data_IF_981926599541
#
_entry.id   IF_981926599541
#
_cell.length_a   1.000
_cell.length_b   1.000
_cell.length_c   1.000
_cell.angle_alpha   90.00
_cell.angle_beta   90.00
_cell.angle_gamma   90.00
#
_symmetry.space_group_name_H-M   'P 1'
#
loop_
_entity.id
_entity.type
_entity.pdbx_description
1 polymer ?
#
# COMPACT_ATOMS: atom_id res chain seq x y z
N UNK A 1 19.06 -32.80 -9.55
CA UNK A 1 18.35 -31.68 -9.25
C UNK A 1 17.47 -31.34 -10.85
N UNK A 2 16.14 -32.21 -10.48
CA UNK A 2 15.03 -32.26 -11.10
C UNK A 2 13.98 -30.55 -11.33
N UNK A 3 15.02 -30.03 -12.24
CA UNK A 3 13.34 -28.77 -12.26
C UNK A 3 12.17 -29.04 -12.67
N UNK A 4 11.18 -28.95 -12.11
CA UNK A 4 9.79 -29.05 -12.61
C UNK A 4 9.52 -28.34 -14.05
N UNK A 5 9.03 -29.61 -14.69
CA UNK A 5 8.56 -28.04 -16.07
C UNK A 5 7.00 -27.00 -15.66
N UNK A 6 7.47 -26.12 -14.83
CA UNK A 6 6.51 -25.38 -14.37
C UNK A 6 6.92 -23.94 -15.26
N UNK A 7 6.08 -23.09 -16.24
CA UNK A 7 6.39 -21.93 -16.59
C UNK A 7 5.79 -20.79 -16.02
N UNK A 8 6.17 -19.79 -16.55
CA UNK A 8 5.19 -18.25 -16.26
C UNK A 8 3.64 -18.88 -16.20
N UNK A 9 2.93 -19.72 -16.66
CA UNK A 9 1.66 -19.35 -16.98
C UNK A 9 1.11 -20.19 -15.67
N UNK A 10 1.82 -21.38 -15.34
CA UNK A 10 1.74 -21.51 -14.01
C UNK A 10 1.74 -20.87 -12.60
N UNK A 11 2.94 -20.48 -12.67
CA UNK A 11 2.87 -18.67 -11.41
C UNK A 11 1.86 -18.13 -11.98
N UNK A 12 1.67 -17.94 -12.70
CA UNK A 12 0.30 -16.40 -13.36
C UNK A 12 -1.04 -17.42 -12.50
N UNK A 13 -1.41 -19.01 -12.22
CA UNK A 13 -2.54 -19.63 -12.48
C UNK A 13 -2.37 -19.71 -10.74
N UNK A 14 -1.40 -19.72 -9.47
CA UNK A 14 -1.50 -19.68 -8.28
C UNK A 14 -1.11 -18.36 -7.84
N UNK A 15 -0.46 -17.26 -8.36
CA UNK A 15 -0.84 -16.08 -7.93
C UNK A 15 -2.24 -15.57 -8.05
N UNK A 16 -2.75 -15.55 -9.47
CA UNK A 16 -3.95 -15.63 -9.71
C UNK A 16 -5.27 -15.79 -8.08
N UNK A 17 -4.85 -17.12 -8.09
CA UNK A 17 -5.70 -18.04 -7.15
C UNK A 17 -4.80 -17.79 -5.64
N UNK A 18 -4.29 -16.86 -5.74
CA UNK A 18 -4.29 -16.64 -4.34
C UNK A 18 -5.33 -15.15 -3.79
N UNK A 19 -4.92 -14.29 -4.80
CA UNK A 19 -5.41 -13.45 -4.92
C UNK A 19 -7.09 -13.53 -5.24
N UNK A 20 -7.70 -14.27 -5.73
CA UNK A 20 -8.82 -14.49 -6.13
C UNK A 20 -9.69 -15.30 -5.51
N UNK A 21 -9.24 -16.28 -4.92
CA UNK A 21 -9.55 -16.86 -3.52
C UNK A 21 -10.21 -18.13 -4.00
N UNK A 22 -10.41 -18.35 -5.78
CA UNK A 22 -11.65 -19.29 -6.14
C UNK A 22 -10.83 -19.87 -7.60
N UNK A 23 -10.66 -20.99 -8.13
CA UNK A 23 -9.90 -21.16 -9.41
C UNK A 23 -11.13 -20.65 -10.87
N UNK A 24 -12.44 -21.00 -10.48
CA UNK A 24 -13.23 -19.72 -11.59
C UNK A 24 -12.79 -18.39 -11.40
N UNK A 25 -12.49 -17.34 -10.53
CA UNK A 25 -12.14 -16.32 -10.46
C UNK A 25 -10.18 -16.10 -10.72
N UNK A 26 -10.00 -16.95 -10.49
CA UNK A 26 -8.27 -17.09 -11.23
C UNK A 26 -8.40 -17.15 -12.71
N UNK A 27 -9.25 -18.32 -13.02
CA UNK A 27 -9.43 -17.76 -14.14
C UNK A 27 -10.17 -17.02 -15.52
N UNK A 28 -10.96 -16.25 -14.64
CA UNK A 28 -11.75 -14.85 -15.71
C UNK A 28 -10.29 -14.23 -15.30
N UNK A 29 -9.37 -13.73 -14.33
CA UNK A 29 -8.80 -12.86 -14.60
C UNK A 29 -7.83 -13.00 -15.23
N UNK A 30 -6.74 -14.32 -15.72
CA UNK A 30 -6.27 -14.95 -16.64
C UNK A 30 -6.65 -15.16 -17.79
N UNK A 31 -7.80 -14.22 -18.19
CA UNK A 31 -8.94 -15.05 -19.33
C UNK A 31 -8.60 -16.16 -20.29
N UNK A 32 -8.71 -17.34 -19.34
CA UNK A 32 -8.85 -18.66 -19.20
C UNK A 32 -10.25 -18.86 -19.14
N UNK A 33 -10.25 -20.32 -20.01
CA UNK A 33 -11.91 -21.25 -19.29
C UNK A 33 -11.97 -21.88 -18.54
N UNK A 34 -12.59 -21.79 -17.29
CA UNK A 34 -11.94 -22.68 -15.80
C UNK A 34 -11.76 -23.51 -15.83
N UNK A 35 -12.47 -24.94 -17.28
CA UNK A 35 -11.87 -26.37 -17.05
C UNK A 35 -10.18 -26.27 -17.89
N UNK A 36 -9.56 -25.15 -18.25
CA UNK A 36 -8.01 -25.30 -18.69
C UNK A 36 -7.56 -24.83 -17.15
N UNK A 37 -7.57 -24.16 -16.46
CA UNK A 37 -7.08 -23.69 -14.81
C UNK A 37 -7.04 -24.76 -13.97
N UNK A 38 -8.42 -25.52 -14.45
CA UNK A 38 -8.24 -26.62 -13.43
C UNK A 38 -7.30 -27.90 -13.93
N UNK A 39 -7.60 -28.10 -15.29
CA UNK A 39 -6.11 -28.75 -15.51
C UNK A 39 -4.49 -28.60 -15.19
N UNK A 40 -4.53 -27.46 -15.62
CA UNK A 40 -3.48 -26.48 -15.06
C UNK A 40 -2.82 -26.97 -13.52
N UNK A 41 -3.81 -26.42 -12.83
CA UNK A 41 -3.42 -26.59 -11.53
C UNK A 41 -3.52 -28.46 -11.48
N UNK A 42 -4.64 -29.13 -11.91
CA UNK A 42 -4.05 -30.67 -11.68
C UNK A 42 -2.80 -31.36 -11.85
N UNK A 43 -1.98 -30.54 -13.13
CA UNK A 43 -0.76 -30.62 -13.51
C UNK A 43 0.17 -30.74 -12.61
N UNK A 44 0.14 -29.35 -11.94
CA UNK A 44 0.96 -28.79 -10.79
C UNK A 44 1.21 -29.81 -9.43
N UNK A 45 -0.33 -30.16 -8.85
CA UNK A 45 -0.12 -30.75 -7.75
C UNK A 45 0.51 -32.15 -8.03
N UNK A 46 0.07 -33.28 -9.56
CA UNK A 46 0.86 -34.12 -9.86
C UNK A 46 2.14 -34.43 -9.64
N UNK A 47 2.92 -33.01 -10.57
CA UNK A 47 4.09 -32.66 -10.22
C UNK A 47 4.88 -32.51 -9.19
N UNK A 48 4.16 -31.54 -8.28
CA UNK A 48 4.50 -31.50 -6.86
C UNK A 48 4.21 -32.46 -5.91
N UNK A 49 3.45 -33.49 -6.14
CA UNK A 49 2.57 -34.89 -5.11
C UNK A 49 2.58 -34.49 -4.18
N UNK A 50 1.87 -32.95 -3.77
CA UNK A 50 0.78 -32.63 -3.18
C UNK A 50 0.08 -31.64 -3.86
N UNK A 51 -1.10 -31.41 -2.99
CA UNK A 51 -1.88 -30.73 -3.45
C UNK A 51 -1.89 -29.25 -2.96
N UNK A 52 -1.71 -28.24 -3.82
CA UNK A 52 -2.12 -27.04 -3.94
C UNK A 52 -2.59 -25.83 -3.38
N UNK A 53 -4.46 -26.45 -3.98
CA UNK A 53 -5.54 -26.09 -3.17
C UNK A 53 -6.61 -27.17 -2.82
N UNK A 54 -7.30 -26.33 -2.11
CA UNK A 54 -8.16 -27.52 -1.19
C UNK A 54 -9.59 -27.14 -1.91
N UNK A 55 -10.49 -27.52 -2.60
CA UNK A 55 -11.91 -28.07 -2.77
C UNK A 55 -12.91 -27.47 -2.14
N UNK A 56 -13.74 -26.51 -1.93
CA UNK A 56 -14.90 -26.26 -0.76
C UNK A 56 -15.95 -26.35 -1.47
N UNK A 57 -17.07 -26.08 -1.28
CA UNK A 57 -18.47 -25.99 -1.31
C UNK A 57 -18.67 -24.14 -1.28
N UNK A 58 -17.61 -23.84 -0.59
CA UNK A 58 -17.31 -22.41 -1.24
C UNK A 58 -16.30 -22.01 -2.24
N UNK A 59 -15.77 -22.65 -2.99
CA UNK A 59 -14.32 -22.10 -4.24
C UNK A 59 -13.48 -23.24 -3.60
N UNK A 60 -12.35 -22.46 -4.20
CA UNK A 60 -11.01 -23.35 -4.01
C UNK A 60 -9.36 -22.61 -3.54
N UNK A 61 -9.69 -22.64 -2.57
CA UNK A 61 -8.53 -21.78 -1.75
C UNK A 61 -7.50 -22.97 -1.49
N UNK A 62 -5.72 -22.40 -1.59
CA UNK A 62 -4.82 -22.77 -1.51
C UNK A 62 -4.35 -23.28 -0.31
N UNK A 63 -3.80 -24.07 -0.32
CA UNK A 63 -3.20 -24.70 1.22
C UNK A 63 -2.09 -24.10 1.28
N UNK A 64 -1.55 -24.56 2.86
CA UNK A 64 -0.88 -23.91 3.55
C UNK A 64 0.55 -24.38 2.25
N UNK A 65 1.03 -24.97 2.12
CA UNK A 65 1.67 -25.16 1.28
C UNK A 65 1.86 -24.57 -0.30
N UNK A 66 0.75 -24.68 -0.79
CA UNK A 66 -0.08 -23.76 -1.63
C UNK A 66 0.28 -22.24 -1.54
N UNK A 67 -0.04 -21.57 -0.73
CA UNK A 67 0.68 -20.37 -0.28
C UNK A 67 1.75 -20.04 -0.38
N UNK A 68 3.05 -20.90 0.11
CA UNK A 68 4.39 -21.38 0.06
C UNK A 68 4.98 -21.30 -0.94
N UNK A 69 4.08 -21.89 -2.03
CA UNK A 69 4.64 -22.16 -3.43
C UNK A 69 4.01 -21.06 -4.40
N UNK A 70 2.75 -20.33 -3.75
CA UNK A 70 2.80 -18.99 -4.64
C UNK A 70 3.21 -17.71 -4.04
N UNK A 71 3.74 -17.48 -3.10
CA UNK A 71 4.41 -16.59 -2.67
C UNK A 71 6.51 -16.74 -3.58
N UNK A 72 6.20 -17.52 -3.86
CA UNK A 72 8.13 -17.86 -4.50
C UNK A 72 7.52 -17.95 -6.54
N UNK A 73 6.08 -18.20 -6.57
CA UNK A 73 6.05 -17.88 -8.09
C UNK A 73 6.06 -16.58 -7.97
N UNK A 74 5.54 -15.74 -7.64
CA UNK A 74 5.18 -13.60 -7.60
C UNK A 74 6.50 -13.82 -7.64
N UNK A 75 7.56 -14.24 -6.96
CA UNK A 75 8.98 -13.97 -7.19
C UNK A 75 9.57 -13.98 -8.20
N UNK A 76 8.97 -15.49 -8.99
CA UNK A 76 9.57 -15.48 -10.30
C UNK A 76 8.49 -14.65 -11.52
N UNK A 77 7.43 -14.14 -11.27
CA UNK A 77 7.10 -13.42 -12.28
C UNK A 77 7.35 -12.03 -11.93
N UNK A 78 7.49 -11.48 -10.88
CA UNK A 78 8.34 -10.54 -10.96
C UNK A 78 9.99 -10.39 -11.40
N UNK A 79 10.24 -10.96 -11.41
CA UNK A 79 11.53 -11.21 -11.66
C UNK A 79 11.66 -11.44 -13.37
N UNK A 80 10.35 -11.99 -14.14
CA UNK A 80 10.51 -11.77 -14.94
C UNK A 80 10.02 -10.31 -16.08
N UNK A 81 9.08 -10.02 -15.25
CA UNK A 81 8.33 -8.93 -15.61
C UNK A 81 9.74 -7.65 -15.86
N UNK A 82 10.92 -7.98 -14.78
CA UNK A 82 11.85 -6.88 -14.79
C UNK A 82 13.25 -7.33 -15.94
N UNK A 83 13.25 -8.80 -16.44
CA UNK A 83 13.61 -8.97 -17.73
C UNK A 83 12.97 -8.22 -18.69
N UNK A 84 11.62 -8.37 -19.24
CA UNK A 84 10.84 -7.66 -19.77
C UNK A 84 11.24 -6.05 -19.83
N UNK A 85 11.29 -5.46 -18.68
CA UNK A 85 11.57 -3.98 -18.72
C UNK A 85 12.70 -3.38 -19.47
N UNK A 86 13.82 -4.52 -18.79
CA UNK A 86 15.43 -4.57 -19.41
C UNK A 86 15.55 -4.21 -20.94
N UNK A 87 14.69 -5.29 -21.67
CA UNK A 87 14.62 -5.44 -22.82
C UNK A 87 14.43 -4.57 -23.68
N UNK A 88 13.15 -4.19 -23.24
CA UNK A 88 12.20 -2.54 -23.35
C UNK A 88 13.40 -1.72 -23.63
N UNK A 89 14.14 -1.17 -22.14
CA UNK A 89 14.87 0.02 -22.08
C UNK A 89 16.08 -0.58 -23.16
N UNK A 90 16.51 -1.42 -23.14
CA UNK A 90 17.60 -1.59 -24.35
C UNK A 90 17.21 -1.64 -25.37
N UNK A 91 15.77 -1.72 -26.69
CA UNK A 91 15.13 -1.29 -27.41
C UNK A 91 14.84 -0.18 -27.29
N UNK A 92 15.62 0.72 -26.69
CA UNK A 92 15.11 2.36 -27.09
C UNK A 92 13.51 2.25 -26.97
N UNK A 93 12.86 1.41 -26.77
CA UNK A 93 11.36 1.39 -26.55
C UNK A 93 10.93 2.43 -25.30
N UNK A 94 11.37 3.79 -25.06
CA UNK A 94 10.79 4.14 -23.87
C UNK A 94 10.96 3.86 -22.48
N UNK A 95 11.58 4.26 -21.38
CA UNK A 95 11.65 3.83 -20.03
C UNK A 95 10.39 3.27 -19.70
N UNK A 96 10.01 2.28 -18.75
CA UNK A 96 8.87 1.92 -18.12
C UNK A 96 9.32 1.84 -16.54
N UNK A 97 8.20 2.52 -15.74
CA UNK A 97 8.65 2.74 -14.24
C UNK A 97 7.32 2.21 -13.78
N UNK A 98 7.05 1.26 -12.54
CA UNK A 98 6.39 0.52 -11.50
C UNK A 98 6.27 1.07 -10.83
N UNK A 99 5.51 2.28 -10.30
CA UNK A 99 5.28 2.54 -8.75
C UNK A 99 4.45 1.86 -8.41
N UNK A 100 4.25 1.89 -6.98
CA UNK A 100 3.23 1.82 -5.40
C UNK A 100 3.57 2.59 -4.65
N UNK A 101 2.43 3.32 -4.77
CA UNK A 101 2.17 4.34 -3.20
C UNK A 101 1.53 4.32 -2.34
N UNK A 102 1.88 4.85 -0.70
CA UNK A 102 0.42 4.98 -0.20
C UNK A 102 -0.23 6.27 -0.09
N UNK A 103 -1.83 5.75 0.64
CA UNK A 103 -2.66 6.42 -0.15
C UNK A 103 -2.71 8.11 -0.05
N UNK A 104 -1.88 8.61 1.03
CA UNK A 104 -1.35 9.84 1.59
C UNK A 104 -0.86 10.81 0.16
N UNK A 105 -0.01 10.02 -0.36
CA UNK A 105 0.91 10.02 -1.53
C UNK A 105 0.28 10.56 -2.93
N UNK A 106 -0.33 9.29 -3.06
CA UNK A 106 -1.09 8.79 -4.52
C UNK A 106 -2.08 9.80 -4.74
N UNK A 107 -2.88 10.36 -3.48
CA UNK A 107 -4.18 10.95 -2.86
C UNK A 107 -3.96 12.40 -3.67
N UNK A 108 -2.75 13.29 -3.05
CA UNK A 108 -2.19 14.50 -2.96
C UNK A 108 -0.82 14.52 -3.66
N UNK A 109 -0.22 14.34 -3.80
CA UNK A 109 1.08 14.48 -4.36
C UNK A 109 1.42 13.48 -5.88
N UNK A 110 1.01 12.55 -6.11
CA UNK A 110 1.33 12.23 -7.32
C UNK A 110 0.71 12.40 -8.14
N UNK A 111 -0.70 12.91 -8.44
CA UNK A 111 -0.91 13.34 -9.63
C UNK A 111 -0.31 15.04 -10.33
N UNK A 112 0.13 15.70 -9.18
CA UNK A 112 0.89 17.02 -9.92
C UNK A 112 2.48 16.07 -9.71
N UNK A 113 2.76 15.44 -9.65
CA UNK A 113 4.25 14.80 -9.83
C UNK A 113 3.99 13.88 -10.85
N UNK A 114 2.86 13.26 -11.48
CA UNK A 114 3.06 12.54 -12.84
C UNK A 114 2.49 13.90 -14.15
N UNK A 115 1.64 14.91 -13.86
CA UNK A 115 1.38 15.76 -14.57
C UNK A 115 2.64 16.44 -15.20
N UNK A 116 3.35 16.90 -13.97
CA UNK A 116 5.03 17.17 -14.46
C UNK A 116 5.84 15.90 -15.10
N UNK A 117 5.73 14.73 -14.79
CA UNK A 117 6.61 13.26 -15.29
C UNK A 117 5.91 13.58 -17.38
N UNK A 118 4.63 13.80 -17.51
CA UNK A 118 4.22 13.64 -18.80
C UNK A 118 4.88 14.46 -19.56
N UNK A 119 5.14 15.58 -18.88
CA UNK A 119 5.63 16.72 -19.86
C UNK A 119 7.28 16.85 -19.59
N UNK A 120 7.73 16.73 -18.16
CA UNK A 120 9.37 16.39 -18.61
C UNK A 120 9.75 15.31 -19.21
N UNK A 121 9.29 14.14 -18.77
CA UNK A 121 9.78 12.65 -19.34
C UNK A 121 8.74 11.61 -20.03
N UNK A 122 8.27 12.34 -21.19
CA UNK A 122 7.24 12.24 -22.72
C UNK A 122 7.72 10.69 -22.89
N UNK A 123 8.85 10.02 -22.73
CA UNK A 123 9.31 8.80 -23.43
C UNK A 123 8.97 7.79 -22.17
N UNK A 124 8.59 8.19 -20.83
CA UNK A 124 8.73 7.52 -19.60
C UNK A 124 6.98 6.97 -19.58
N UNK A 125 6.75 5.88 -19.73
CA UNK A 125 5.25 4.89 -19.11
C UNK A 125 5.21 4.68 -17.37
N UNK A 126 4.79 5.39 -16.78
CA UNK A 126 4.61 4.54 -15.42
C UNK A 126 2.87 4.36 -15.25
N UNK A 127 3.31 3.42 -14.85
CA UNK A 127 1.84 2.54 -13.56
C UNK A 127 2.43 2.78 -12.35
N UNK A 128 0.93 3.42 -11.95
CA UNK A 128 0.95 3.66 -10.78
C UNK A 128 -0.16 2.71 -9.60
N UNK A 129 0.24 1.88 -8.91
CA UNK A 129 -0.40 1.43 -7.81
C UNK A 129 -0.49 1.54 -6.52
N UNK A 130 -2.15 1.69 -6.12
CA UNK A 130 -2.33 2.44 -5.15
C UNK A 130 -2.19 1.06 -3.92
N UNK A 131 -1.67 1.52 -2.36
CA UNK A 131 -1.73 0.91 -1.47
C UNK A 131 -1.74 1.17 -0.13
N UNK A 132 -1.64 0.55 1.38
CA UNK A 132 -0.54 1.05 2.34
C UNK A 132 0.66 1.02 2.31
N UNK A 133 1.49 1.47 3.36
CA UNK A 133 2.57 1.52 3.17
C UNK A 133 3.26 0.31 3.23
N UNK A 134 2.65 -0.87 4.21
CA UNK A 134 3.11 -2.06 4.24
C UNK A 134 3.11 -3.23 2.74
N UNK A 135 1.77 -3.13 1.93
CA UNK A 135 2.02 -3.28 0.73
C UNK A 135 2.60 -3.18 -0.16
N UNK A 136 3.37 -1.64 -0.29
CA UNK A 136 4.47 -1.16 -0.75
C UNK A 136 5.78 -2.22 -0.90
N UNK A 137 6.09 -2.46 0.60
CA UNK A 137 7.44 -2.69 0.82
C UNK A 137 7.00 -4.03 0.72
N UNK A 138 5.98 -4.84 0.57
CA UNK A 138 5.55 -6.11 -0.19
C UNK A 138 5.95 -6.08 -1.47
N UNK A 139 5.28 -5.45 -2.34
CA UNK A 139 5.46 -5.03 -3.83
C UNK A 139 6.77 -5.24 -4.37
N UNK A 140 7.77 -4.68 -3.51
CA UNK A 140 9.17 -4.29 -3.77
C UNK A 140 10.18 -4.84 -3.39
N UNK A 141 9.60 -6.00 -2.29
CA UNK A 141 10.46 -7.14 -2.34
C UNK A 141 10.47 -8.10 -3.35
N UNK A 142 8.59 -8.10 -3.97
CA UNK A 142 8.47 -9.57 -4.55
C UNK A 142 8.96 -8.78 -6.27
N UNK A 143 9.50 -7.33 -6.22
CA UNK A 143 10.01 -6.99 -7.39
C UNK A 143 8.63 -6.50 -8.56
N UNK A 144 7.79 -6.30 -8.07
CA UNK A 144 6.68 -6.18 -8.99
C UNK A 144 6.72 -4.57 -9.16
N UNK A 145 7.43 -3.88 -8.57
CA UNK A 145 7.78 -2.47 -8.64
C UNK A 145 8.74 -2.39 -8.33
N UNK A 146 9.45 -1.12 -9.04
CA UNK A 146 10.19 -0.51 -9.13
C UNK A 146 10.88 0.30 -7.76
N UNK A 147 9.87 1.19 -7.84
CA UNK A 147 10.09 2.60 -6.89
C UNK A 147 8.51 2.46 -5.90
N UNK A 148 8.91 2.61 -4.73
CA UNK A 148 7.39 2.77 -3.24
C UNK A 148 7.32 4.27 -3.20
N UNK A 149 6.63 4.62 -2.23
CA UNK A 149 6.37 5.48 -1.56
C UNK A 149 5.46 5.26 -0.46
N UNK A 150 5.96 5.50 0.92
CA UNK A 150 5.70 5.22 1.86
C UNK A 150 5.06 6.53 2.38
N UNK A 151 4.72 6.33 4.07
CA UNK A 151 4.23 6.88 5.15
C UNK A 151 4.41 6.50 6.27
N UNK A 152 5.25 6.82 7.28
CA UNK A 152 5.06 5.85 8.32
C UNK A 152 6.37 6.16 9.48
N UNK A 153 6.80 5.59 10.40
CA UNK A 153 7.54 5.65 11.44
C UNK A 153 8.52 4.31 10.86
N UNK A 154 8.06 3.01 10.04
CA UNK A 154 8.81 2.19 10.20
C UNK A 154 9.80 2.44 8.93
N UNK A 155 11.08 1.69 9.20
CA UNK A 155 12.31 1.78 8.42
C UNK A 155 12.43 -0.07 8.49
N UNK A 156 12.46 -0.32 6.84
CA UNK A 156 12.72 -2.11 7.23
C UNK A 156 13.88 -2.02 6.68
N UNK A 157 14.76 -3.03 6.82
CA UNK A 157 15.87 -3.37 6.02
C UNK A 157 15.85 -3.83 4.52
N UNK A 158 17.15 -3.80 4.01
CA UNK A 158 17.51 -4.32 2.27
C UNK A 158 16.52 -2.95 1.08
N UNK A 159 16.18 -1.57 2.28
CA UNK A 159 15.77 -0.75 1.01
C UNK A 159 16.64 0.55 1.30
N UNK A 160 17.03 1.67 0.23
CA UNK A 160 17.23 2.49 0.36
C UNK A 160 15.97 3.72 0.50
N UNK A 161 15.99 4.89 1.42
CA UNK A 161 15.25 5.61 1.79
C UNK A 161 16.00 7.29 1.05
N UNK A 162 14.79 7.55 0.63
CA UNK A 162 14.90 9.49 0.17
C UNK A 162 13.81 10.39 0.98
N UNK A 163 13.98 10.59 2.12
CA UNK A 163 13.29 11.68 2.86
C UNK A 163 12.69 12.56 1.59
N UNK A 164 11.54 12.97 1.61
CA UNK A 164 10.41 13.95 0.80
C UNK A 164 10.14 14.80 1.19
N UNK A 165 9.23 15.06 2.48
CA UNK A 165 8.80 16.09 3.09
C UNK A 165 8.35 15.35 4.41
N UNK A 166 7.69 16.76 5.40
CA UNK A 166 7.09 15.83 6.24
C UNK A 166 5.51 16.56 5.94
N UNK A 167 4.84 15.48 6.88
CA UNK A 167 3.62 15.35 6.92
C UNK A 167 2.97 15.31 8.62
N UNK A 168 2.09 16.52 8.87
CA UNK A 168 1.12 16.79 10.23
C UNK A 168 0.23 16.07 10.08
N UNK A 169 -0.01 14.88 10.76
CA UNK A 169 -1.27 14.03 11.35
C UNK A 169 -1.85 15.16 12.25
N UNK A 170 -3.70 15.38 11.95
CA UNK A 170 -4.24 15.89 12.94
C UNK A 170 -5.53 15.40 13.86
N UNK A 171 -5.61 14.92 15.01
CA UNK A 171 -7.00 14.71 15.63
C UNK A 171 -7.78 15.61 15.27
N UNK A 172 -8.80 14.98 14.58
CA UNK A 172 -10.09 15.70 13.74
C UNK A 172 -11.38 15.07 14.58
N UNK A 173 -12.29 15.98 14.36
CA UNK A 173 -13.75 15.61 15.20
C UNK A 173 -14.79 16.77 14.15
N UNK A 174 -16.03 16.24 14.28
CA UNK A 174 -17.62 16.86 13.31
C UNK A 174 -17.59 17.96 14.33
N UNK A 175 -17.53 19.31 13.59
CA UNK A 175 -18.12 20.55 14.06
C UNK A 175 -19.01 20.27 15.52
N UNK A 176 -19.90 19.58 15.64
CA UNK A 176 -21.33 19.13 16.77
C UNK A 176 -20.35 18.80 17.87
N UNK A 177 -18.79 17.72 17.72
CA UNK A 177 -18.52 17.63 19.02
C UNK A 177 -18.31 17.76 20.03
N UNK A 178 -18.41 17.46 21.36
CA UNK A 178 -18.21 18.29 22.70
C UNK A 178 -16.04 18.83 22.27
N UNK A 179 -15.37 17.72 21.80
CA UNK A 179 -13.99 18.63 21.73
C UNK A 179 -13.91 19.80 20.63
N UNK A 180 -15.08 19.72 19.51
CA UNK A 180 -14.77 20.65 18.64
C UNK A 180 -14.89 22.72 19.54
N UNK A 181 -15.67 22.45 20.64
CA UNK A 181 -15.72 23.59 21.47
C UNK A 181 -14.43 23.82 22.50
N UNK A 182 -13.39 23.09 22.72
CA UNK A 182 -12.49 22.93 23.38
C UNK A 182 -11.00 23.47 23.05
N UNK A 183 -10.92 24.31 23.75
CA UNK A 183 -8.91 24.73 23.07
C UNK A 183 -7.87 23.50 23.34
N UNK A 184 -8.11 22.91 24.27
CA UNK A 184 -7.30 21.43 24.15
C UNK A 184 -7.65 20.03 24.66
N UNK A 185 -7.46 19.05 23.94
CA UNK A 185 -8.05 17.74 24.73
C UNK A 185 -6.96 16.87 25.29
N UNK A 186 -7.06 15.99 26.27
CA UNK A 186 -5.90 15.26 26.83
C UNK A 186 -6.15 14.45 25.68
N UNK A 187 -4.45 13.97 26.03
CA UNK A 187 -4.11 12.43 25.03
C UNK A 187 -4.26 11.34 25.69
N UNK A 188 -4.89 11.22 26.66
CA UNK A 188 -5.82 9.81 27.50
C UNK A 188 -6.74 10.08 27.28
N UNK A 189 -7.70 11.34 26.86
CA UNK A 189 -8.73 11.23 26.91
C UNK A 189 -8.94 10.81 24.84
N UNK A 190 -8.07 11.27 23.93
CA UNK A 190 -7.94 10.61 22.91
C UNK A 190 -7.54 8.90 22.88
N UNK A 191 -6.66 8.52 23.41
CA UNK A 191 -6.40 6.84 24.02
C UNK A 191 -7.69 6.10 23.90
N UNK A 192 -8.65 6.95 24.93
CA UNK A 192 -9.54 5.98 25.13
C UNK A 192 -11.21 6.36 24.47
N UNK A 193 -10.71 7.19 23.49
CA UNK A 193 -12.09 7.37 22.84
C UNK A 193 -12.30 6.07 21.41
N UNK A 194 -13.40 5.76 21.32
CA UNK A 194 -13.98 5.22 20.03
C UNK A 194 -12.96 5.89 19.06
N UNK A 195 -12.38 5.64 18.56
CA UNK A 195 -11.36 5.93 16.85
C UNK A 195 -11.43 5.26 15.61
N UNK A 196 -12.05 6.58 14.99
CA UNK A 196 -12.15 5.41 13.40
C UNK A 196 -10.46 5.58 13.25
N UNK A 197 -10.25 4.32 12.67
CA UNK A 197 -8.58 4.43 12.27
C UNK A 197 -8.11 3.38 10.82
N UNK A 198 -7.31 3.71 10.34
CA UNK A 198 -6.94 3.21 9.12
C UNK A 198 -6.72 2.05 9.83
N UNK A 199 -6.99 0.86 8.22
CA UNK A 199 -6.61 -0.87 8.17
C UNK A 199 -5.05 -1.12 8.57
N UNK A 200 -5.16 -1.81 8.88
CA UNK A 200 -3.71 -2.47 9.11
C UNK A 200 -2.39 -2.33 8.48
N UNK A 201 -1.36 -1.94 8.55
CA UNK A 201 -0.15 -1.66 7.22
C UNK A 201 -0.23 -0.33 7.09
N UNK A 202 -1.66 0.27 7.59
CA UNK A 202 -1.05 2.33 6.75
C UNK A 202 -0.28 2.72 7.71
N UNK A 203 0.60 3.18 7.59
CA UNK A 203 1.29 4.37 8.17
C UNK A 203 0.65 5.42 8.94
N UNK A 204 -0.72 6.03 8.69
CA UNK A 204 -1.35 6.93 9.14
C UNK A 204 -1.54 6.52 10.58
N UNK A 205 -1.99 5.03 10.58
CA UNK A 205 -2.78 4.35 11.78
C UNK A 205 -1.29 3.73 12.86
N UNK A 206 -0.24 3.32 12.17
CA UNK A 206 0.94 3.02 13.03
C UNK A 206 1.43 4.41 14.12
N UNK A 207 2.11 5.76 12.84
CA UNK A 207 2.14 6.74 13.49
C UNK A 207 1.00 7.37 14.94
N UNK A 208 -0.71 6.89 14.94
CA UNK A 208 -1.73 7.04 15.82
C UNK A 208 -1.11 6.18 16.79
N UNK A 209 -0.95 5.15 16.78
CA UNK A 209 -0.58 3.81 17.83
C UNK A 209 0.15 4.16 18.26
N UNK A 210 1.45 4.57 18.14
CA UNK A 210 2.48 4.79 18.71
C UNK A 210 2.64 5.98 19.68
N UNK A 211 1.95 7.47 18.63
CA UNK A 211 1.91 8.71 19.75
C UNK A 211 1.34 8.07 20.37
N UNK A 212 -0.42 7.12 20.75
CA UNK A 212 -1.03 7.24 21.75
C UNK A 212 -0.47 5.73 22.65
N UNK A 213 0.29 5.01 22.39
CA UNK A 213 1.16 4.15 22.83
C UNK A 213 1.09 4.38 24.59
N UNK A 214 1.53 5.43 25.15
CA UNK A 214 2.10 5.85 26.08
C UNK A 214 0.64 6.65 27.08
N UNK A 215 -0.44 6.43 26.25
CA UNK A 215 -1.30 7.16 26.86
C UNK A 215 -3.01 5.84 26.95
N UNK A 216 -2.87 4.51 26.79
CA UNK A 216 -3.42 4.18 26.65
C UNK A 216 -3.61 3.05 27.84
N UNK A 217 -4.44 3.11 28.80
CA UNK A 217 -4.74 2.13 29.90
C UNK A 217 -4.07 0.66 29.73
N UNK A 218 -3.62 0.09 30.09
CA UNK A 218 -3.51 -1.81 30.37
C UNK A 218 -4.53 -2.41 30.16
N UNK A 219 -5.81 -2.05 30.55
CA UNK A 219 -7.09 -2.48 31.23
C UNK A 219 -7.76 -2.95 29.86
N UNK A 220 -8.04 -1.96 28.75
CA UNK A 220 -8.71 -1.67 27.52
C UNK A 220 -8.14 -1.08 26.35
N UNK A 221 -8.72 -2.68 25.24
CA UNK A 221 -8.34 -1.98 24.21
C UNK A 221 -9.27 -1.19 23.17
N UNK A 222 -9.08 0.29 23.33
CA UNK A 222 -9.94 1.38 22.99
C UNK A 222 -10.99 0.32 22.08
N UNK A 223 -12.06 0.88 21.89
CA UNK A 223 -12.69 0.48 20.44
C UNK A 223 -12.53 1.53 19.23
N UNK A 224 -12.63 0.85 17.93
CA UNK A 224 -12.05 0.69 16.92
C UNK A 224 -12.57 0.75 15.44
N UNK A 225 -13.47 1.65 15.28
CA UNK A 225 -14.07 1.72 13.71
C UNK A 225 -12.65 1.42 12.62
N UNK A 226 -12.38 0.42 12.02
CA UNK A 226 -11.41 0.57 11.03
C UNK A 226 -11.54 0.76 9.65
N UNK A 227 -11.58 1.47 8.67
CA UNK A 227 -11.79 1.80 7.10
C UNK A 227 -10.01 1.85 6.15
N UNK A 228 -10.57 1.48 5.10
CA UNK A 228 -9.57 1.13 4.27
C UNK A 228 -9.04 1.91 3.46
N UNK A 229 -9.37 3.93 3.80
CA UNK A 229 -9.02 4.92 2.65
C UNK A 229 -9.06 5.68 3.90
N UNK A 230 -8.48 7.37 3.05
CA UNK A 230 -8.53 8.75 3.83
C UNK A 230 -9.74 9.30 3.64
N UNK A 231 -10.50 8.86 2.50
CA UNK A 231 -11.85 8.90 2.18
C UNK A 231 -12.38 8.21 2.86
N UNK A 232 -12.88 7.12 3.10
CA UNK A 232 -13.78 6.75 4.05
C UNK A 232 -13.42 7.07 5.85
N UNK A 233 -12.11 7.58 6.08
CA UNK A 233 -11.83 8.07 7.69
C UNK A 233 -12.64 9.52 7.49
N UNK A 234 -12.26 10.19 7.08
CA UNK A 234 -13.11 11.54 6.97
C UNK A 234 -13.99 11.67 6.77
N UNK A 235 -15.02 11.11 6.29
CA UNK A 235 -16.31 10.64 5.98
C UNK A 235 -17.33 10.08 7.11
N UNK A 236 -16.17 9.06 7.59
CA UNK A 236 -16.65 8.36 8.77
C UNK A 236 -16.53 9.56 10.06
N UNK A 237 -15.56 9.67 10.34
CA UNK A 237 -15.20 11.06 11.39
C UNK A 237 -16.67 12.33 11.36
N UNK A 238 -16.93 12.64 9.83
CA UNK A 238 -17.55 13.71 9.59
C UNK A 238 -19.65 13.30 9.55
N UNK A 239 -19.40 12.18 9.92
CA UNK A 239 -20.99 11.14 10.27
C UNK A 239 -20.74 10.97 11.95
N UNK A 240 -20.07 11.45 12.47
CA UNK A 240 -20.14 11.17 14.24
C UNK A 240 -19.69 10.21 14.55
N UNK A 241 -19.18 9.22 13.79
CA UNK A 241 -19.19 7.74 14.07
C UNK A 241 -17.50 7.93 15.11
N UNK A 242 -16.45 8.72 15.44
CA UNK A 242 -15.81 8.43 16.79
C UNK A 242 -14.92 10.29 15.58
N UNK A 243 -13.63 10.39 17.28
CA UNK A 243 -12.80 10.94 16.46
C UNK A 243 -11.66 10.29 15.48
N UNK A 244 -10.57 10.86 14.72
CA UNK A 244 -10.12 10.50 13.54
C UNK A 244 -9.05 11.10 13.56
N UNK A 245 -7.49 10.18 13.39
CA UNK A 245 -6.54 10.78 13.31
C UNK A 245 -6.23 10.68 11.68
N UNK A 246 -5.86 11.66 11.26
CA UNK A 246 -5.95 11.71 9.55
C UNK A 246 -4.62 12.79 9.04
N UNK A 247 -3.84 12.51 7.77
CA UNK A 247 -3.14 13.74 7.58
C UNK A 247 -3.64 15.13 7.30
N UNK A 248 -3.45 16.13 7.52
CA UNK A 248 -3.63 17.33 7.61
C UNK A 248 -4.24 17.46 5.94
N UNK A 249 -2.87 17.36 4.85
CA UNK A 249 -3.46 16.79 3.16
C UNK A 249 -4.86 16.24 2.93
N UNK A 250 -5.09 15.51 3.38
CA UNK A 250 -6.48 14.80 3.50
C UNK A 250 -7.92 15.38 3.86
N UNK A 251 -7.81 16.12 4.69
CA UNK A 251 -8.61 16.69 6.26
C UNK A 251 -8.76 18.40 5.14
N UNK A 252 -7.94 18.49 4.74
CA UNK A 252 -7.73 20.40 4.64
C UNK A 252 -9.17 20.97 3.63
N UNK A 253 -9.81 20.37 2.77
CA UNK A 253 -11.19 20.74 2.08
C UNK A 253 -12.16 20.61 3.49
N UNK A 254 -12.22 19.78 4.26
CA UNK A 254 -13.24 19.55 5.69
C UNK A 254 -13.25 20.88 6.26
N UNK A 255 -11.78 21.13 6.78
CA UNK A 255 -11.47 21.99 7.87
C UNK A 255 -11.64 23.59 7.28
N UNK A 256 -11.42 23.74 5.62
CA UNK A 256 -11.95 24.87 5.48
C UNK A 256 -13.20 24.99 5.12
N UNK A 257 -14.28 24.03 5.22
CA UNK A 257 -15.63 24.20 5.11
C UNK A 257 -16.42 24.22 6.72
N UNK A 258 -15.60 23.97 7.53
CA UNK A 258 -15.86 24.01 8.86
C UNK A 258 -16.28 22.81 8.99
N UNK A 259 -16.84 21.29 8.43
CA UNK A 259 -17.55 20.43 8.78
C UNK A 259 -16.66 19.32 9.57
N UNK A 260 -15.23 19.82 9.63
CA UNK A 260 -14.61 18.95 10.76
C UNK A 260 -13.72 19.94 11.36
N UNK A 261 -13.38 19.60 12.71
CA UNK A 261 -12.76 20.75 13.50
C UNK A 261 -11.15 19.88 13.45
N UNK A 262 -10.25 20.48 13.59
CA UNK A 262 -9.07 19.89 14.33
C UNK A 262 -8.73 20.17 15.82
N UNK A 263 -8.60 19.31 16.20
CA UNK A 263 -8.49 19.01 18.07
C UNK A 263 -7.23 19.37 18.67
N UNK A 264 -6.35 20.50 19.24
CA UNK A 264 -5.15 20.25 19.66
C UNK A 264 -4.63 19.39 20.91
N UNK A 265 -3.90 18.31 20.63
CA UNK A 265 -3.66 17.45 21.86
C UNK A 265 -2.34 17.95 22.18
N UNK A 266 -2.10 18.56 23.93
CA UNK A 266 -0.90 18.94 24.19
C UNK A 266 0.10 17.60 24.44
N UNK A 267 1.63 17.88 23.60
CA UNK A 267 2.44 16.80 24.37
C UNK A 267 2.33 15.56 23.02
N UNK A 268 1.27 15.59 22.16
CA UNK A 268 0.83 14.58 21.43
C UNK A 268 1.67 14.25 20.33
N UNK A 269 3.02 14.13 19.74
CA UNK A 269 3.77 14.33 18.19
C UNK A 269 3.13 13.65 17.34
N UNK A 270 2.14 14.30 16.42
CA UNK A 270 1.43 13.52 14.79
C UNK A 270 2.37 13.91 13.95
N UNK A 271 3.54 13.63 13.69
CA UNK A 271 3.96 14.05 12.83
C UNK A 271 5.34 13.06 11.87
N UNK A 272 5.17 12.82 10.73
CA UNK A 272 5.27 11.51 9.90
C UNK A 272 6.48 12.21 8.71
N UNK A 273 7.69 11.47 8.76
CA UNK A 273 8.37 11.69 6.95
C UNK A 273 7.26 11.03 5.51
N UNK A 274 7.14 11.77 4.45
CA UNK A 274 6.97 10.88 3.60
C UNK A 274 7.93 10.41 2.98
N UNK A 275 8.17 9.24 2.31
CA UNK A 275 9.36 9.01 1.50
C UNK A 275 9.70 7.68 0.78
N UNK A 276 10.34 8.44 -0.71
CA UNK A 276 10.70 7.46 -1.62
C UNK A 276 11.36 6.31 -1.07
N UNK A 277 11.50 5.00 -1.44
CA UNK A 277 11.98 3.67 -1.27
C UNK A 277 12.25 2.98 -2.58
N UNK A 278 13.60 2.03 -2.61
CA UNK A 278 13.68 1.13 -3.56
C UNK A 278 14.32 0.07 -2.48
N UNK A 279 14.37 -0.87 -3.95
CA UNK A 279 15.16 -2.06 -2.98
C UNK A 279 16.65 -1.81 -3.39
N UNK A 280 17.37 -2.04 -1.97
CA UNK A 280 19.18 -2.12 -2.24
C UNK A 280 19.55 -2.51 -2.78
N UNK A 281 19.21 -3.58 -3.08
CA UNK A 281 19.88 -5.19 -4.20
C UNK A 281 19.93 -4.93 -5.23
N UNK A 282 19.27 -3.98 -6.04
CA UNK A 282 19.53 -3.52 -7.71
C UNK A 282 19.48 -2.32 -7.53
N UNK A 283 20.08 -2.57 -8.27
CA UNK A 283 20.90 -0.49 -9.06
C UNK A 283 19.88 0.10 -9.10
N UNK A 284 19.89 1.69 -8.96
CA UNK A 284 18.89 2.54 -9.11
C UNK A 284 18.76 2.77 -10.52
N UNK A 285 17.48 2.16 -11.46
CA UNK A 285 17.13 2.52 -12.92
C UNK A 285 17.61 3.73 -13.25
N UNK A 286 17.55 4.18 -14.24
CA UNK A 286 17.89 5.89 -14.82
C UNK A 286 16.34 6.36 -14.93
N UNK A 287 15.59 5.39 -15.26
CA UNK A 287 13.69 5.70 -15.13
C UNK A 287 13.45 6.37 -13.87
N UNK A 288 13.80 5.77 -12.83
CA UNK A 288 13.53 6.03 -11.56
C UNK A 288 14.32 6.82 -11.34
N UNK A 289 15.72 7.09 -11.08
CA UNK A 289 16.66 8.19 -10.70
C UNK A 289 15.65 9.37 -11.78
N UNK A 290 15.51 9.33 -13.28
CA UNK A 290 14.88 10.41 -13.52
C UNK A 290 13.38 11.44 -12.97
N UNK A 291 12.58 9.98 -12.76
CA UNK A 291 11.58 10.65 -11.53
C UNK A 291 11.56 11.15 -10.27
N UNK A 292 12.65 10.17 -9.83
CA UNK A 292 13.10 11.00 -8.31
C UNK A 292 13.78 12.09 -8.46
N UNK A 293 14.33 12.95 -9.14
CA UNK A 293 15.17 13.94 -9.41
C UNK A 293 14.05 15.10 -9.47
N UNK A 294 13.05 14.59 -10.67
CA UNK A 294 11.73 15.48 -10.64
C UNK A 294 10.53 15.88 -9.48
N UNK A 295 10.68 15.07 -9.09
CA UNK A 295 10.06 14.62 -7.43
C UNK A 295 10.37 15.69 -6.47
N UNK A 296 12.02 15.74 -6.54
CA UNK A 296 13.10 16.57 -5.75
C UNK A 296 12.97 17.69 -5.97
N UNK A 297 13.04 18.14 -7.52
CA UNK A 297 12.80 19.15 -8.01
C UNK A 297 11.17 20.14 -7.78
N UNK A 298 10.36 19.80 -7.14
CA UNK A 298 8.83 19.86 -7.22
C UNK A 298 8.67 19.81 -5.79
N UNK A 299 9.50 19.83 -4.87
CA UNK A 299 9.52 19.92 -3.40
C UNK A 299 10.23 21.05 -3.00
N UNK A 300 11.46 21.04 -3.37
CA UNK A 300 12.55 22.06 -3.30
C UNK A 300 12.44 23.52 -3.78
N UNK A 301 11.23 23.50 -4.69
CA UNK A 301 11.19 24.71 -5.33
C UNK A 301 9.16 25.57 -4.97
#
# INVERSE_FOLDING_TARGET
MTVRDWDLRHFRLLDALAEAGSIGAAARLLGLAQPNASRLLDSMERSAGFALAERSARGSRLTDRGLVVAGLASEVLAAATRVTHAVDALAGQGGSLHICSSLTVAEHLMPAWLATARQRLPALSITLDVGNSASVFERLREGSVDLGFVEGPTIETGFHYLDLLRDDLLVVVPAAHPWAARETVGADEVASATLVVREAGSGTRQVAERALAAHTAESAAPSRLEVGSNAALVASVAAGLGPGVVSRMAVSPELLTGRLVAVTVPGLVLARTLRAVWPSRVPLSRETGEFLALVRSLIDG
#
